data_IF_906035299751
#
_entry.id   IF_906035299751
#
_cell.length_a   1.000
_cell.length_b   1.000
_cell.length_c   1.000
_cell.angle_alpha   90.00
_cell.angle_beta   90.00
_cell.angle_gamma   90.00
#
_symmetry.space_group_name_H-M   'P 1'
#
loop_
_entity.id
_entity.type
_entity.pdbx_description
1 polymer ?
#
# COMPACT_ATOMS: atom_id res chain seq x y z
N UNK A 1 31.37 9.96 -32.10
CA UNK A 1 31.13 10.66 -30.79
C UNK A 1 29.92 9.35 -30.17
N UNK A 2 30.25 8.80 -29.06
CA UNK A 2 29.44 7.67 -28.47
C UNK A 2 28.17 8.08 -28.19
N UNK A 3 26.53 7.83 -28.29
CA UNK A 3 25.55 7.63 -27.52
C UNK A 3 25.52 7.22 -26.59
N UNK A 4 25.90 6.86 -25.63
CA UNK A 4 26.22 6.13 -24.22
C UNK A 4 24.23 5.92 -24.21
N UNK A 5 24.06 4.60 -24.61
CA UNK A 5 22.73 4.13 -24.59
C UNK A 5 22.16 4.08 -23.56
N UNK A 6 21.58 4.98 -22.52
CA UNK A 6 21.38 4.69 -21.15
C UNK A 6 19.54 4.49 -21.78
N UNK A 7 19.63 3.07 -21.16
CA UNK A 7 18.55 2.20 -20.91
C UNK A 7 17.87 2.89 -19.99
N UNK A 8 16.54 3.86 -20.77
CA UNK A 8 15.68 3.97 -19.79
C UNK A 8 14.53 2.99 -19.44
N UNK A 9 15.57 2.33 -17.70
CA UNK A 9 14.50 1.22 -16.86
C UNK A 9 13.26 2.12 -17.32
N UNK A 10 12.29 1.20 -17.41
CA UNK A 10 11.19 1.39 -16.93
C UNK A 10 10.62 0.69 -16.16
N UNK A 11 10.47 1.74 -15.11
CA UNK A 11 10.33 1.16 -12.91
C UNK A 11 9.35 1.47 -13.58
N UNK A 12 8.60 0.34 -12.19
CA UNK A 12 7.45 0.53 -11.81
C UNK A 12 7.16 1.66 -10.48
N UNK A 13 6.37 2.25 -10.85
CA UNK A 13 6.21 3.82 -10.02
C UNK A 13 4.40 3.35 -9.40
N UNK A 14 4.24 4.44 -8.13
CA UNK A 14 2.85 4.47 -7.75
C UNK A 14 2.66 5.63 -7.07
N UNK A 15 1.39 6.35 -7.30
CA UNK A 15 1.26 7.78 -6.86
C UNK A 15 0.21 7.80 -5.94
N UNK A 16 -1.00 6.80 -5.47
CA UNK A 16 -1.70 6.91 -4.31
C UNK A 16 -2.61 5.52 -4.41
N UNK A 17 -3.76 5.94 -3.22
CA UNK A 17 -4.15 4.99 -2.83
C UNK A 17 -5.52 5.07 -2.48
N UNK A 18 -6.30 3.75 -2.87
CA UNK A 18 -8.06 4.10 -2.92
C UNK A 18 -8.70 4.60 -1.66
N UNK A 19 -8.01 4.01 -0.44
CA UNK A 19 -8.14 4.05 0.41
C UNK A 19 -6.99 4.58 1.56
N UNK A 20 -6.29 5.61 2.81
CA UNK A 20 -5.61 5.78 3.45
C UNK A 20 -6.47 5.40 4.93
N UNK A 21 -7.28 4.57 4.93
CA UNK A 21 -7.11 4.43 6.22
C UNK A 21 -7.98 3.16 6.00
N UNK A 22 -8.17 2.27 7.16
CA UNK A 22 -8.96 0.88 7.15
C UNK A 22 -9.16 0.34 8.99
N UNK A 23 -9.47 -0.87 9.15
CA UNK A 23 -9.99 -1.59 10.52
C UNK A 23 -8.43 -1.87 10.97
N UNK A 24 -8.54 -1.92 11.99
CA UNK A 24 -7.49 -2.46 13.13
C UNK A 24 -6.99 -3.89 13.12
N UNK A 25 -8.87 -4.48 13.08
CA UNK A 25 -8.84 -5.94 12.73
C UNK A 25 -8.25 -6.18 11.38
N UNK A 26 -7.83 -5.48 10.58
CA UNK A 26 -7.56 -6.04 8.97
C UNK A 26 -8.91 -6.25 7.87
N UNK A 27 -8.62 -6.81 7.30
CA UNK A 27 -9.39 -7.02 5.57
C UNK A 27 -10.13 -5.67 5.23
N UNK A 28 -8.90 -4.53 5.58
CA UNK A 28 -9.39 -3.56 4.37
C UNK A 28 -8.53 -3.64 3.11
N UNK A 29 -9.37 -4.04 2.07
CA UNK A 29 -8.98 -3.48 0.66
C UNK A 29 -8.49 -2.27 0.30
N UNK A 30 -6.90 -2.61 -0.08
CA UNK A 30 -6.14 -0.97 -0.66
C UNK A 30 -6.29 -1.39 -1.81
N UNK A 31 -6.30 -0.22 -2.91
CA UNK A 31 -5.77 -0.59 -4.27
C UNK A 31 -4.95 0.88 -4.58
N UNK A 32 -3.86 0.59 -5.06
CA UNK A 32 -2.13 1.38 -5.22
C UNK A 32 -2.66 1.18 -6.83
N UNK A 33 -2.66 2.72 -7.03
CA UNK A 33 -2.69 3.32 -8.44
C UNK A 33 -1.12 3.57 -8.50
N UNK A 34 -0.85 3.59 -9.37
CA UNK A 34 0.45 4.02 -10.21
C UNK A 34 0.91 3.54 -11.98
N UNK A 35 2.02 2.74 -12.22
CA UNK A 35 2.25 2.88 -13.93
C UNK A 35 3.35 1.79 -14.10
N UNK A 36 3.94 1.24 -15.14
CA UNK A 36 4.63 -0.07 -15.18
C UNK A 36 4.63 -1.31 -14.30
N UNK A 37 3.60 -1.74 -13.38
CA UNK A 37 3.23 -2.98 -12.88
C UNK A 37 3.59 -3.73 -14.21
N UNK A 38 4.31 -5.14 -13.32
CA UNK A 38 4.17 -6.15 -14.31
C UNK A 38 3.79 -7.68 -13.48
N UNK A 39 2.87 -8.39 -13.93
CA UNK A 39 2.49 -9.70 -13.54
C UNK A 39 3.46 -10.84 -13.28
N UNK A 40 4.55 -10.75 -13.60
CA UNK A 40 5.95 -11.85 -13.32
C UNK A 40 6.12 -11.11 -11.91
N UNK A 41 6.39 -9.58 -11.84
CA UNK A 41 6.81 -9.27 -10.56
C UNK A 41 5.94 -9.61 -9.32
N UNK A 42 6.14 -10.11 -7.88
CA UNK A 42 6.01 -10.12 -6.93
C UNK A 42 5.46 -8.79 -6.09
N UNK A 43 4.58 -7.95 -5.88
CA UNK A 43 4.45 -7.00 -5.10
C UNK A 43 3.91 -7.34 -3.68
N UNK A 44 4.38 -6.48 -2.87
CA UNK A 44 4.10 -6.22 -1.61
C UNK A 44 3.66 -4.84 -0.92
N UNK A 45 2.44 -5.08 -0.09
CA UNK A 45 2.62 -3.76 0.35
C UNK A 45 2.89 -3.95 1.74
N UNK A 46 3.50 -3.26 2.56
CA UNK A 46 4.35 -3.04 3.75
C UNK A 46 3.75 -2.01 4.63
N UNK A 47 3.47 -1.98 5.56
CA UNK A 47 2.95 -1.27 6.57
C UNK A 47 4.01 -1.20 8.07
N UNK A 48 5.09 0.07 7.89
CA UNK A 48 5.53 -0.25 9.09
C UNK A 48 5.37 1.04 9.95
N UNK A 49 5.50 0.77 11.07
CA UNK A 49 5.99 1.57 12.34
C UNK A 49 6.67 1.14 13.78
N UNK A 50 7.25 1.73 13.80
CA UNK A 50 8.39 1.97 15.68
C UNK A 50 9.03 0.45 15.54
N UNK A 51 9.55 0.42 14.45
CA UNK A 51 10.22 -1.51 14.47
C UNK A 51 9.28 -2.60 13.98
N UNK A 52 7.92 -2.47 13.79
CA UNK A 52 6.96 -3.33 13.72
C UNK A 52 6.18 -3.16 12.03
N UNK A 53 6.78 -4.42 11.07
CA UNK A 53 6.50 -4.39 9.61
C UNK A 53 5.42 -5.25 9.59
N UNK A 54 4.33 -4.97 9.24
CA UNK A 54 3.64 -5.92 8.44
C UNK A 54 3.77 -5.99 7.01
N UNK A 55 3.39 -7.25 6.37
CA UNK A 55 3.54 -7.68 4.75
C UNK A 55 2.31 -7.91 4.17
N UNK A 56 1.51 -7.35 2.52
CA UNK A 56 0.57 -8.28 2.42
C UNK A 56 0.82 -8.05 1.22
N UNK A 57 0.64 -9.43 0.78
CA UNK A 57 0.60 -10.16 -0.60
C UNK A 57 0.09 -8.86 -1.94
N UNK A 58 0.13 -7.85 -3.05
CA UNK A 58 -0.29 -7.41 -3.63
C UNK A 58 -1.12 -8.58 -4.56
N UNK A 59 -2.32 -8.53 -5.32
CA UNK A 59 -2.74 -8.94 -6.19
C UNK A 59 -2.63 -8.12 -7.50
N UNK A 60 -1.82 -8.40 -8.78
CA UNK A 60 -2.01 -7.53 -9.67
C UNK A 60 -3.14 -7.61 -10.59
N UNK A 61 -3.38 -6.29 -10.24
CA UNK A 61 -4.97 -6.00 -11.43
C UNK A 61 -4.85 -5.50 -13.02
N UNK A 62 -3.76 -4.63 -12.86
CA UNK A 62 -3.40 -4.13 -13.65
C UNK A 62 -1.86 -3.59 -13.90
N UNK A 63 -1.60 -2.83 -15.40
CA UNK A 63 -0.23 -2.05 -15.84
C UNK A 63 -0.31 -0.64 -14.75
N UNK A 64 -1.58 -0.33 -14.54
CA UNK A 64 -1.66 0.42 -13.76
C UNK A 64 -2.39 0.37 -12.11
N UNK A 65 -2.81 -0.85 -11.57
CA UNK A 65 -3.43 -0.63 -10.70
C UNK A 65 -2.84 -2.29 -9.87
N UNK A 66 -2.21 -2.19 -8.44
CA UNK A 66 -1.86 -3.19 -8.11
C UNK A 66 -3.03 -3.60 -6.41
N UNK A 67 -3.64 -4.51 -6.02
CA UNK A 67 -4.25 -4.63 -4.92
C UNK A 67 -3.99 -5.49 -3.94
N UNK A 68 -3.90 -4.72 -2.53
CA UNK A 68 -3.82 -5.62 -1.05
C UNK A 68 -4.99 -5.74 -0.49
N UNK A 69 -4.77 -6.56 0.88
CA UNK A 69 -5.33 -6.27 1.56
C UNK A 69 -4.84 -5.94 3.10
N UNK A 70 -4.94 -5.34 3.69
CA UNK A 70 -4.36 -4.60 4.90
C UNK A 70 -4.41 -5.65 6.26
N UNK A 71 -3.51 -6.32 6.68
CA UNK A 71 -3.30 -7.08 7.54
C UNK A 71 -3.81 -6.68 8.95
N UNK A 72 -3.93 -7.44 9.86
CA UNK A 72 -4.69 -6.88 11.35
C UNK A 72 -3.09 -6.29 12.26
N UNK A 73 -3.27 -5.35 12.53
CA UNK A 73 -3.05 -4.49 13.41
C UNK A 73 -3.22 -4.22 15.09
N UNK A 74 -2.46 -5.02 15.81
CA UNK A 74 -2.31 -4.92 16.93
C UNK A 74 -2.50 -3.70 17.82
N UNK A 75 -1.59 -2.66 17.30
CA UNK A 75 -1.79 -1.41 18.08
C UNK A 75 -3.63 -0.97 17.56
N UNK A 76 -4.80 -0.84 18.19
CA UNK A 76 -6.07 -0.44 17.81
C UNK A 76 -6.23 0.31 17.09
N UNK A 77 -5.26 1.67 17.07
CA UNK A 77 -5.53 2.69 16.40
C UNK A 77 -3.87 3.63 15.74
N UNK A 78 -3.53 3.61 14.84
CA UNK A 78 -2.65 4.18 14.58
C UNK A 78 -1.81 4.86 13.16
N UNK A 79 -1.15 5.61 12.76
CA UNK A 79 -0.39 5.78 11.32
C UNK A 79 1.01 4.79 11.57
N UNK A 80 0.78 4.08 10.01
CA UNK A 80 1.73 3.49 9.49
C UNK A 80 2.27 4.09 8.48
N UNK A 81 3.52 3.90 8.01
CA UNK A 81 4.39 4.22 6.89
C UNK A 81 3.76 2.89 6.32
N UNK A 82 3.41 3.62 4.70
CA UNK A 82 3.17 2.61 3.70
C UNK A 82 4.17 2.56 2.70
N UNK A 83 4.35 1.20 2.12
CA UNK A 83 5.79 1.32 1.04
C UNK A 83 4.83 0.05 0.30
N UNK A 84 5.49 0.31 -1.30
CA UNK A 84 5.16 -0.84 -2.21
C UNK A 84 6.40 -1.29 -2.29
N UNK A 85 6.37 -3.10 -1.93
CA UNK A 85 7.66 -3.57 -2.31
C UNK A 85 7.18 -4.38 -3.64
N UNK A 86 8.78 -4.44 -4.73
CA UNK A 86 8.80 -5.64 -5.87
C UNK A 86 9.68 -6.25 -5.64
N UNK A 87 9.14 -7.57 -5.62
CA UNK A 87 10.31 -9.06 -5.32
C UNK A 87 11.24 -9.33 -4.42
N UNK A 88 12.13 -9.38 -4.28
CA UNK A 88 12.40 -9.85 -2.91
C UNK A 88 13.31 -8.99 -1.69
N UNK A 89 13.60 -7.50 -2.36
CA UNK A 89 14.05 -6.43 -1.50
C UNK A 89 14.12 -5.28 -1.69
N UNK A 90 13.30 -5.31 -3.10
CA UNK A 90 13.12 -3.41 -3.61
C UNK A 90 11.61 -2.67 -3.57
N UNK A 91 12.02 -1.54 -3.62
CA UNK A 91 10.42 -0.56 -3.26
C UNK A 91 10.15 -0.12 -4.70
N UNK A 92 8.92 -0.43 -4.67
CA UNK A 92 8.29 0.42 -6.47
C UNK A 92 8.28 2.40 -6.18
N UNK A 93 8.75 2.81 -7.03
CA UNK A 93 9.19 4.26 -6.37
C UNK A 93 8.13 5.07 -6.47
N UNK A 94 8.01 5.38 -5.26
CA UNK A 94 7.02 6.60 -4.71
C UNK A 94 6.67 7.77 -5.17
N UNK A 95 5.77 8.43 -6.39
CA UNK A 95 5.63 9.67 -6.33
C UNK A 95 4.96 10.76 -5.30
N UNK A 96 5.80 10.10 -4.42
CA UNK A 96 4.93 11.33 -3.44
C UNK A 96 6.12 11.66 -1.90
N UNK A 97 6.05 13.28 -2.11
CA UNK A 97 7.51 13.40 -1.25
C UNK A 97 7.78 13.11 -0.22
N UNK A 98 6.66 13.15 0.84
CA UNK A 98 6.57 13.21 2.26
C UNK A 98 6.00 11.96 2.82
N UNK A 99 6.36 10.53 1.76
CA UNK A 99 5.71 9.19 1.98
C UNK A 99 4.43 9.27 2.10
N UNK A 100 3.69 8.40 2.86
CA UNK A 100 2.38 8.48 2.82
C UNK A 100 1.88 7.41 4.12
N UNK A 101 0.86 7.30 4.77
CA UNK A 101 0.58 6.77 5.70
C UNK A 101 -0.52 6.31 5.79
N UNK A 102 -0.74 4.85 6.11
CA UNK A 102 -2.10 4.65 6.53
C UNK A 102 -2.67 4.54 7.95
N UNK A 103 -3.92 5.10 7.97
CA UNK A 103 -4.26 4.75 9.64
C UNK A 103 -5.26 4.03 9.67
N UNK A 104 -5.06 2.81 10.93
CA UNK A 104 -5.28 1.80 11.16
C UNK A 104 -6.62 2.23 12.44
N UNK A 105 -7.73 1.64 12.33
CA UNK A 105 -8.75 2.35 13.36
C UNK A 105 -9.12 1.16 13.61
N UNK A 106 -9.86 1.45 15.02
CA UNK A 106 -10.65 0.21 15.46
C UNK A 106 -12.09 0.75 15.21
N UNK A 107 -12.93 -1.05 14.90
CA UNK A 107 -13.91 -0.56 14.57
C UNK A 107 -14.93 0.34 15.02
N UNK A 108 -16.40 0.78 14.84
CA UNK A 108 -17.16 1.27 15.80
C UNK A 108 -17.75 0.22 16.03
N UNK A 109 -17.83 0.27 17.28
CA UNK A 109 -18.51 -0.44 17.96
C UNK A 109 -20.45 0.26 17.49
N UNK A 110 -20.46 -0.16 16.71
CA UNK A 110 -21.97 0.14 16.19
C UNK A 110 -22.50 -0.20 17.82
N UNK A 111 -23.18 1.24 18.34
CA UNK A 111 -24.19 1.30 19.53
C UNK A 111 -25.39 1.41 18.54
N UNK A 112 -26.47 0.16 19.30
CA UNK A 112 -27.65 0.37 18.54
C UNK A 112 -28.33 1.22 18.76
N UNK A 113 -28.42 2.36 19.48
CA UNK A 113 -28.60 3.32 20.02
C UNK A 113 -28.91 4.63 19.28
N UNK A 114 -28.33 4.70 18.77
CA UNK A 114 -28.65 6.38 17.30
C UNK A 114 -28.74 6.25 16.34
N UNK A 115 -29.39 5.49 15.37
CA UNK A 115 -30.24 5.27 14.56
C UNK A 115 -31.28 6.73 14.50
N UNK A 116 -31.16 7.48 13.68
CA UNK A 116 -31.96 8.66 13.46
C UNK A 116 -33.83 8.22 13.42
N UNK A 117 -34.55 8.34 14.16
CA UNK A 117 -35.87 8.11 13.70
C UNK A 117 -36.72 9.27 12.50
#
# INVERSE_FOLDING_TARGET
>A
MSFDSTAVAVTDSWTSLSTYSGLSSGGTAVTVQGAGFNPASAYECEFSVAGTVLTATAAFSSSAAVSCVAPAWAPADGNALFRLKVGGSGYVHSNQPSGVFFRFVRAPTWNASTAPE
#
